data_IF_033160584232
#
_entry.id   IF_033160584232
#
_cell.length_a   1.000
_cell.length_b   1.000
_cell.length_c   1.000
_cell.angle_alpha   90.00
_cell.angle_beta   90.00
_cell.angle_gamma   90.00
#
_symmetry.space_group_name_H-M   'P 1'
#
loop_
_entity.id
_entity.type
_entity.pdbx_description
1 polymer ?
#
# COMPACT_ATOMS: atom_id res chain seq x y z
N UNK A 1 -11.52 5.54 -9.85
CA UNK A 1 -11.82 4.99 -11.38
C UNK A 1 -12.34 3.16 -10.88
N UNK A 2 -13.56 3.01 -11.49
CA UNK A 2 -14.27 1.78 -10.18
C UNK A 2 -13.52 0.69 -10.75
N UNK A 3 -12.41 0.37 -12.01
CA UNK A 3 -11.77 -0.62 -12.44
C UNK A 3 -10.30 -0.69 -11.91
N UNK A 4 -9.88 0.20 -10.93
CA UNK A 4 -8.94 0.48 -10.65
C UNK A 4 -8.20 -0.99 -9.78
N UNK A 5 -7.59 -1.94 -10.34
CA UNK A 5 -7.25 -3.18 -9.61
C UNK A 5 -6.63 -2.92 -7.83
N UNK A 6 -6.13 -2.28 -8.12
CA UNK A 6 -5.22 -1.76 -6.65
C UNK A 6 -6.64 -0.95 -5.65
N UNK A 7 -7.38 -0.54 -5.96
CA UNK A 7 -8.34 -0.01 -5.43
C UNK A 7 -9.13 -1.24 -5.21
N UNK A 8 -9.43 -2.36 -5.75
CA UNK A 8 -10.48 -3.49 -5.63
C UNK A 8 -9.92 -4.26 -4.67
N UNK A 9 -8.56 -4.31 -4.86
CA UNK A 9 -7.43 -5.18 -3.85
C UNK A 9 -7.79 -5.03 -2.67
N UNK A 10 -7.92 -2.93 -1.84
CA UNK A 10 -7.28 -2.74 -0.73
C UNK A 10 -9.15 -2.95 -0.06
N UNK A 11 -9.92 -2.73 -1.23
CA UNK A 11 -11.38 -2.57 -0.60
C UNK A 11 -11.32 -4.23 -0.28
N UNK A 12 -11.21 -5.34 -1.02
CA UNK A 12 -11.45 -6.17 -0.39
C UNK A 12 -10.45 -6.78 0.86
N UNK A 13 -9.38 -6.63 0.99
CA UNK A 13 -8.75 -6.14 1.82
C UNK A 13 -9.32 -5.79 3.17
N UNK A 14 -10.07 -4.60 2.93
CA UNK A 14 -10.75 -4.17 4.09
C UNK A 14 -12.59 -4.73 4.31
N UNK A 15 -12.47 -5.30 3.64
CA UNK A 15 -14.09 -5.98 3.35
C UNK A 15 -15.00 -4.94 3.33
N UNK A 16 -14.84 -4.04 2.61
CA UNK A 16 -15.89 -2.92 1.91
C UNK A 16 -16.13 -2.83 0.40
N UNK A 17 -17.44 -3.31 0.39
CA UNK A 17 -17.96 -3.37 -0.32
C UNK A 17 -19.18 -2.41 -1.25
N UNK A 18 -19.41 -1.79 -0.45
CA UNK A 18 -19.91 -0.08 -1.01
C UNK A 18 -19.25 0.63 -1.49
N UNK A 19 -19.28 1.57 -2.24
CA UNK A 19 -18.74 2.70 -3.48
C UNK A 19 -18.39 3.92 -2.44
N UNK A 20 -19.30 3.92 -1.21
CA UNK A 20 -19.43 5.07 -0.65
C UNK A 20 -17.88 5.52 -0.20
N UNK A 21 -17.06 4.28 0.32
CA UNK A 21 -15.25 5.01 0.68
C UNK A 21 -14.06 4.83 -0.27
N UNK A 22 -14.94 4.47 -1.45
CA UNK A 22 -13.79 4.77 -2.85
C UNK A 22 -12.90 5.66 -3.19
N UNK A 23 -13.41 6.75 -2.66
CA UNK A 23 -12.59 8.25 -2.74
C UNK A 23 -11.40 8.37 -1.57
N UNK A 24 -11.84 7.85 -0.46
CA UNK A 24 -11.08 7.51 0.67
C UNK A 24 -9.99 6.73 0.98
N UNK A 25 -10.64 5.37 0.23
CA UNK A 25 -9.66 4.60 -0.14
C UNK A 25 -8.58 4.75 -0.93
N UNK A 26 -8.96 5.68 -1.85
CA UNK A 26 -8.02 5.85 -3.39
C UNK A 26 -6.94 6.95 -2.88
N UNK A 27 -7.30 7.47 -1.48
CA UNK A 27 -6.32 8.75 -1.12
C UNK A 27 -5.43 8.08 -0.05
N UNK A 28 -5.94 7.11 0.53
CA UNK A 28 -4.98 5.85 1.27
C UNK A 28 -3.86 5.20 0.56
N UNK A 29 -4.59 4.70 -0.97
CA UNK A 29 -3.94 3.95 -1.46
C UNK A 29 -2.71 5.28 -2.10
N UNK A 30 -2.97 6.24 -2.54
CA UNK A 30 -1.93 7.28 -3.16
C UNK A 30 -0.68 7.38 -1.98
N UNK A 31 -1.43 7.68 -1.13
CA UNK A 31 -0.79 7.87 0.33
C UNK A 31 0.58 6.93 0.50
N UNK A 32 0.25 5.89 0.36
CA UNK A 32 1.08 3.96 0.32
C UNK A 32 2.07 4.23 -0.76
N UNK A 33 1.67 4.79 -1.67
CA UNK A 33 2.23 4.61 -3.15
C UNK A 33 3.63 5.67 -2.79
N UNK A 34 2.99 6.81 -1.96
CA UNK A 34 3.76 7.89 -2.10
C UNK A 34 5.13 8.04 -1.07
N UNK A 35 4.23 7.38 -0.12
CA UNK A 35 5.56 6.74 1.52
C UNK A 35 6.42 6.29 0.44
N UNK A 36 5.96 4.93 -0.44
CA UNK A 36 6.66 4.20 -0.58
C UNK A 36 8.10 4.84 -1.85
N UNK A 37 7.77 5.70 -2.80
CA UNK A 37 8.66 6.89 -3.20
C UNK A 37 9.24 7.39 -2.53
N UNK A 38 9.28 7.95 -1.86
CA UNK A 38 9.74 8.48 -0.75
C UNK A 38 11.06 7.00 -0.03
N UNK A 39 10.64 6.40 0.05
CA UNK A 39 11.26 5.48 0.38
C UNK A 39 12.62 5.19 -0.39
N UNK A 40 12.09 5.48 -1.56
CA UNK A 40 13.00 5.07 -2.51
C UNK A 40 12.48 3.75 -3.40
N UNK A 41 11.29 3.22 -3.41
CA UNK A 41 10.71 1.84 -4.01
C UNK A 41 10.07 2.33 -4.95
N UNK A 42 10.24 1.53 -6.45
CA UNK A 42 9.53 2.16 -7.67
C UNK A 42 8.10 1.90 -7.53
N UNK A 43 7.27 3.21 -7.08
CA UNK A 43 6.01 2.95 -6.62
C UNK A 43 5.51 2.87 -8.31
N UNK A 44 5.75 2.33 -9.50
CA UNK A 44 4.97 1.89 -10.28
C UNK A 44 4.76 1.06 -10.59
N UNK A 45 5.26 -0.13 -9.76
CA UNK A 45 5.18 -1.54 -9.80
C UNK A 45 4.10 -1.87 -8.91
N UNK A 46 2.91 -1.13 -9.88
CA UNK A 46 1.14 -1.36 -8.64
C UNK A 46 0.99 -2.91 -8.95
N UNK A 47 1.07 -3.88 -9.88
CA UNK A 47 0.65 -5.23 -10.06
C UNK A 47 1.75 -6.17 -9.32
N UNK A 48 2.64 -5.92 -8.88
CA UNK A 48 3.58 -6.50 -8.10
C UNK A 48 2.94 -7.30 -6.75
N UNK A 49 2.54 -8.29 -6.32
CA UNK A 49 2.10 -8.73 -5.18
C UNK A 49 2.98 -7.80 -4.00
N UNK A 50 4.10 -7.75 -4.06
CA UNK A 50 4.32 -7.30 -2.70
C UNK A 50 4.54 -5.79 -2.33
N UNK A 51 4.58 -5.07 -4.09
CA UNK A 51 3.96 -3.55 -3.63
C UNK A 51 2.38 -3.54 -2.96
N UNK A 52 1.75 -4.37 -3.47
CA UNK A 52 0.26 -4.27 -3.37
C UNK A 52 -0.02 -4.85 -1.98
N UNK A 53 0.81 -5.77 -1.52
CA UNK A 53 0.54 -6.27 -0.32
C UNK A 53 0.62 -4.96 1.10
N UNK A 54 1.97 -4.27 0.68
CA UNK A 54 2.48 -3.26 1.72
C UNK A 54 1.36 -2.16 1.33
N UNK A 55 0.76 -2.02 0.18
CA UNK A 55 -0.16 -1.05 -0.12
C UNK A 55 -1.38 -1.16 0.99
N UNK A 56 -1.81 -2.66 0.74
CA UNK A 56 -2.44 -2.87 1.70
C UNK A 56 -2.78 -2.93 3.00
N UNK A 57 -1.43 -3.61 4.05
CA UNK A 57 -1.32 -3.22 4.89
C UNK A 57 -1.39 -1.57 5.66
N UNK A 58 -0.81 -0.99 4.34
CA UNK A 58 -1.17 0.54 4.99
C UNK A 58 -2.41 1.21 4.99
N UNK A 59 -3.29 0.33 4.14
CA UNK A 59 -4.87 1.12 3.94
C UNK A 59 -5.48 0.07 5.46
N UNK A 60 -5.25 -0.97 5.50
CA UNK A 60 -5.33 -1.46 6.96
C UNK A 60 -4.63 -0.40 8.32
N UNK A 61 -3.97 -0.04 8.22
CA UNK A 61 -3.76 0.47 9.36
C UNK A 61 -4.39 1.94 9.28
N UNK A 62 -4.61 2.34 8.31
CA UNK A 62 -5.29 4.17 8.37
C UNK A 62 -6.83 4.25 7.95
N UNK A 63 -7.11 2.83 7.34
CA UNK A 63 -8.73 2.86 7.49
C UNK A 63 -9.37 2.97 9.12
N UNK A 64 -9.87 3.90 9.42
CA UNK A 64 -11.00 4.00 9.72
C UNK A 64 -10.63 3.74 11.25
N UNK A 65 -9.73 4.32 11.78
CA UNK A 65 -8.65 4.01 13.35
C UNK A 65 -8.85 2.78 13.89
N UNK A 66 -8.07 1.50 12.69
CA UNK A 66 -8.50 -0.17 13.63
C UNK A 66 -7.70 -0.02 15.20
N UNK A 67 -8.15 -1.22 15.78
CA UNK A 67 -7.84 -1.45 16.88
C UNK A 67 -6.93 -1.40 17.23
N UNK A 68 -5.61 -2.29 15.99
CA UNK A 68 -4.73 -3.65 16.19
C UNK A 68 -3.94 -2.62 14.96
N UNK A 69 -3.74 -0.44 14.82
CA UNK A 69 -2.93 -0.22 14.27
C UNK A 69 -1.64 -0.34 14.59
N UNK A 70 -0.83 -0.35 15.90
CA UNK A 70 0.69 -0.38 16.41
C UNK A 70 0.98 -1.75 15.01
N UNK A 71 -0.31 -2.83 15.54
CA UNK A 71 0.49 -3.99 14.88
C UNK A 71 0.62 -3.95 12.98
N UNK A 72 -0.07 -3.31 12.95
CA UNK A 72 -0.35 -3.43 11.23
C UNK A 72 0.98 -2.08 10.63
N UNK A 73 0.90 -1.02 11.52
CA UNK A 73 1.80 -0.14 11.07
C UNK A 73 3.11 -0.77 11.30
N UNK A 74 3.51 -1.99 12.33
CA UNK A 74 4.70 -2.55 12.14
C UNK A 74 4.91 -3.47 10.79
N UNK A 75 3.77 -4.03 10.72
CA UNK A 75 3.99 -5.24 9.93
C UNK A 75 4.13 -3.72 8.31
N UNK A 76 3.38 -3.11 8.44
CA UNK A 76 3.58 -2.29 6.88
C UNK A 76 5.07 -1.97 7.08
N UNK A 77 6.33 -1.23 7.76
CA UNK A 77 6.91 -0.82 7.99
C UNK A 77 8.41 -1.75 7.87
N UNK A 78 7.73 -3.22 8.49
CA UNK A 78 9.02 -4.43 7.80
C UNK A 78 8.38 -4.31 6.35
N UNK A 79 7.15 -4.71 5.99
CA UNK A 79 7.52 -4.78 4.70
C UNK A 79 8.12 -3.56 3.35
N UNK A 80 8.04 -2.18 4.08
CA UNK A 80 9.06 -1.03 3.17
C UNK A 80 10.13 -1.42 3.11
N UNK A 81 10.68 -1.84 4.76
CA UNK A 81 12.05 -1.96 4.84
C UNK A 81 12.42 -3.44 3.86
N UNK A 82 11.63 -4.54 3.85
CA UNK A 82 11.87 -5.32 2.67
C UNK A 82 12.05 -4.88 1.07
N UNK A 83 10.78 -4.61 0.90
CA UNK A 83 11.52 -3.53 -0.37
C UNK A 83 12.25 -2.61 -0.88
N UNK A 84 12.67 -1.76 0.32
CA UNK A 84 13.88 -1.01 -0.06
C UNK A 84 15.22 -1.88 -0.47
N UNK A 85 15.31 -2.77 0.55
CA UNK A 85 16.70 -4.19 0.10
C UNK A 85 16.40 -4.34 -0.75
N UNK A 86 15.32 -4.88 -1.39
CA UNK A 86 15.12 -6.00 -2.49
C UNK A 86 15.52 -5.37 -3.92
N UNK A 87 16.47 -6.74 -4.59
CA UNK A 87 16.92 -5.63 -5.90
C UNK A 87 15.83 -5.79 -6.71
N UNK A 88 15.71 -4.95 -7.61
CA UNK A 88 14.38 -5.04 -8.95
C UNK A 88 13.33 -3.83 -8.17
N UNK A 89 13.48 -4.01 -6.85
CA UNK A 89 12.24 -2.47 -6.45
C UNK A 89 12.38 -1.31 -6.15
N UNK A 90 13.83 -0.73 -6.23
CA UNK A 90 14.62 0.22 -5.91
C UNK A 90 14.93 1.13 -6.77
N UNK A 91 15.34 2.73 -7.11
CA UNK A 91 15.69 3.09 -8.19
C UNK A 91 16.85 3.64 -7.86
N UNK A 92 17.64 2.89 -7.18
CA UNK A 92 18.94 3.15 -6.75
C UNK A 92 19.65 2.04 -7.02
N UNK A 93 19.35 0.65 -7.83
CA UNK A 93 19.80 -0.46 -7.26
C UNK A 93 20.67 -0.43 -8.01
N UNK A 94 21.27 0.20 -9.49
CA UNK A 94 22.03 -0.26 -10.63
C UNK A 94 23.48 0.79 -10.47
N UNK A 95 23.56 1.75 -9.29
CA UNK A 95 24.66 2.20 -8.90
C UNK A 95 25.97 1.61 -8.93
#
# INVERSE_FOLDING_TARGET
MPNDPMLSACKLALGVTVSAYDDEIADLIAAALGDLGIAGVDNTLTQDPLILQAVKTYCRAHFRSPADYERLRAAYDEQKAQLMTATGYTDWGDA
#
